data_IF_993284271867
#
_entry.id   IF_993284271867
#
_cell.length_a   1.000
_cell.length_b   1.000
_cell.length_c   1.000
_cell.angle_alpha   90.00
_cell.angle_beta   90.00
_cell.angle_gamma   90.00
#
_symmetry.space_group_name_H-M   'P 1'
#
loop_
_entity.id
_entity.type
_entity.pdbx_description
1 polymer ?
#
# COMPACT_ATOMS: atom_id res chain seq x y z
N UNK A 1 4.19 -16.92 23.59
CA UNK A 1 3.48 -15.54 24.24
C UNK A 1 4.10 -14.44 23.59
N UNK A 2 5.34 -14.53 23.56
CA UNK A 2 6.41 -13.35 23.77
C UNK A 2 6.00 -13.12 22.29
N UNK A 3 5.58 -14.01 21.22
CA UNK A 3 5.49 -13.23 19.60
C UNK A 3 3.83 -12.45 19.38
N UNK A 4 2.48 -13.10 20.03
CA UNK A 4 1.92 -12.12 20.03
C UNK A 4 1.71 -11.03 20.33
N UNK A 5 2.45 -10.75 21.15
CA UNK A 5 2.56 -9.42 21.94
C UNK A 5 3.28 -8.58 21.15
N UNK A 6 4.52 -8.57 20.95
CA UNK A 6 5.34 -8.26 19.10
C UNK A 6 4.45 -7.79 18.39
N UNK A 7 4.07 -8.20 17.71
CA UNK A 7 3.23 -8.13 16.55
C UNK A 7 1.73 -7.38 16.64
N UNK A 8 1.32 -7.26 17.75
CA UNK A 8 -0.13 -6.43 18.10
C UNK A 8 0.50 -5.05 18.30
N UNK A 9 2.21 -4.84 19.10
CA UNK A 9 2.75 -3.64 19.17
C UNK A 9 2.80 -3.14 17.87
N UNK A 10 3.62 -3.63 17.26
CA UNK A 10 3.76 -3.41 15.75
C UNK A 10 3.07 -3.21 14.68
N UNK A 11 1.76 -3.64 14.82
CA UNK A 11 0.10 -3.49 14.35
C UNK A 11 -0.34 -1.90 14.76
N UNK A 12 0.01 -1.92 15.77
CA UNK A 12 -0.71 -0.67 16.80
C UNK A 12 -0.12 0.48 15.72
N UNK A 13 1.75 0.64 15.80
CA UNK A 13 2.40 0.77 15.39
C UNK A 13 2.16 1.26 14.02
N UNK A 14 2.28 0.37 13.60
CA UNK A 14 1.80 1.12 11.32
C UNK A 14 0.61 1.54 11.78
N UNK A 15 -0.77 1.12 12.43
CA UNK A 15 -2.05 1.87 12.17
C UNK A 15 -1.82 3.33 12.63
N UNK A 16 -1.34 3.29 13.68
CA UNK A 16 -1.01 5.08 14.08
C UNK A 16 0.19 5.82 13.58
N UNK A 17 0.33 5.51 12.64
CA UNK A 17 1.74 6.14 11.69
C UNK A 17 1.39 6.81 10.96
N UNK A 18 2.14 8.61 10.57
CA UNK A 18 1.52 8.94 9.74
C UNK A 18 2.51 9.30 8.91
N UNK A 19 3.49 8.46 8.67
CA UNK A 19 4.76 8.28 7.17
C UNK A 19 3.08 8.25 6.22
N UNK A 20 2.99 8.67 4.95
CA UNK A 20 3.03 8.48 4.14
C UNK A 20 2.19 6.99 3.78
N UNK A 21 3.43 6.35 3.68
CA UNK A 21 2.53 4.90 3.07
C UNK A 21 1.66 3.88 4.25
N UNK A 22 1.57 4.61 5.30
CA UNK A 22 0.45 3.88 6.37
C UNK A 22 -0.54 4.56 5.91
N UNK A 23 -0.36 5.65 5.93
CA UNK A 23 -2.16 6.43 5.28
C UNK A 23 -2.72 5.90 3.94
N UNK A 24 -1.99 5.82 2.81
CA UNK A 24 -2.40 4.65 2.22
C UNK A 24 -3.07 3.12 1.93
N UNK A 25 -1.82 2.55 2.40
CA UNK A 25 -2.32 1.31 3.22
C UNK A 25 -3.82 1.55 3.81
N UNK A 26 -3.95 2.20 4.74
CA UNK A 26 -5.13 2.44 5.57
C UNK A 26 -6.28 2.79 4.31
N UNK A 27 -5.97 4.06 3.79
CA UNK A 27 -7.46 4.35 2.67
C UNK A 27 -7.39 2.85 1.86
N UNK A 28 -6.18 2.66 1.01
CA UNK A 28 -7.38 1.22 0.63
C UNK A 28 -7.22 0.05 1.21
N UNK A 29 -6.86 0.11 2.05
CA UNK A 29 -8.03 -1.17 3.25
C UNK A 29 -9.61 -0.77 3.18
N UNK A 30 -9.88 0.22 3.45
CA UNK A 30 -11.21 0.70 3.52
C UNK A 30 -11.82 0.97 2.62
N UNK A 31 -11.25 0.79 1.08
CA UNK A 31 -11.68 0.88 -0.14
C UNK A 31 -12.00 -0.77 0.07
N UNK A 32 -11.15 -1.89 -0.13
CA UNK A 32 -11.27 -2.98 0.09
C UNK A 32 -12.48 -3.32 0.65
N UNK A 33 -12.73 -3.19 1.89
CA UNK A 33 -13.76 -3.36 2.74
C UNK A 33 -15.19 -3.19 2.05
N UNK A 34 -15.37 -1.97 1.30
CA UNK A 34 -16.40 -1.60 0.46
C UNK A 34 -16.51 -2.39 -0.98
N UNK A 35 -15.72 -2.84 -1.22
CA UNK A 35 -16.11 -3.95 -2.45
C UNK A 35 -16.39 -5.27 -1.89
N UNK A 36 -16.42 -5.50 -1.03
CA UNK A 36 -16.68 -6.67 -0.32
C UNK A 36 -15.89 -8.12 -0.63
N UNK A 37 -16.27 -9.06 -1.08
CA UNK A 37 -15.93 -10.48 -1.01
C UNK A 37 -15.86 -10.62 -2.79
N UNK A 38 -15.82 -9.61 -3.25
CA UNK A 38 -15.96 -9.94 -5.03
C UNK A 38 -14.33 -10.16 -5.68
N UNK A 39 -13.41 -10.74 -5.06
CA UNK A 39 -12.23 -10.68 -5.55
C UNK A 39 -11.32 -11.73 -4.47
N UNK A 40 -10.83 -12.74 -4.68
CA UNK A 40 -9.47 -13.23 -4.04
C UNK A 40 -8.45 -12.45 -3.80
N UNK A 41 -8.16 -11.87 -4.85
CA UNK A 41 -6.79 -11.07 -5.62
C UNK A 41 -7.53 -9.97 -5.61
N UNK A 42 -6.07 -8.82 -6.10
CA UNK A 42 -5.81 -7.22 -5.87
C UNK A 42 -4.72 -7.18 -6.53
N UNK A 43 -5.08 -6.60 -8.10
CA UNK A 43 -3.86 -6.02 -8.66
C UNK A 43 -3.47 -5.06 -8.57
N UNK A 44 -2.24 -4.57 -8.33
CA UNK A 44 -1.87 -3.25 -8.59
C UNK A 44 -0.73 -2.67 -9.92
N UNK A 45 -1.07 -2.05 -10.52
CA UNK A 45 -0.73 -1.70 -11.80
C UNK A 45 0.10 -0.17 -11.76
N UNK A 46 1.18 0.03 -12.59
CA UNK A 46 1.59 1.02 -13.08
C UNK A 46 2.04 1.62 -14.28
N UNK A 47 2.53 2.28 -14.65
CA UNK A 47 2.60 2.46 -15.72
C UNK A 47 3.34 3.71 -16.28
N UNK A 48 3.78 4.11 -16.85
CA UNK A 48 4.79 5.50 -17.79
C UNK A 48 3.86 5.87 -19.33
N UNK A 49 3.78 7.46 -19.29
CA UNK A 49 3.47 7.47 -20.62
C UNK A 49 4.19 7.64 -22.20
N UNK A 50 3.57 7.33 -23.06
CA UNK A 50 3.93 7.24 -24.26
C UNK A 50 5.08 8.30 -24.42
N UNK A 51 5.23 9.08 -24.28
CA UNK A 51 5.79 10.29 -24.28
C UNK A 51 7.42 9.93 -24.62
N UNK A 52 8.11 9.40 -24.24
CA UNK A 52 9.33 8.92 -24.14
C UNK A 52 9.66 7.64 -23.75
N UNK A 53 11.22 7.30 -24.05
CA UNK A 53 11.54 5.96 -22.99
C UNK A 53 11.74 6.43 -21.73
N UNK A 54 10.91 5.08 -21.22
CA UNK A 54 11.28 5.27 -19.27
C UNK A 54 12.51 5.46 -18.68
N UNK A 55 13.02 6.81 -18.12
CA UNK A 55 14.00 7.04 -17.32
C UNK A 55 13.47 6.35 -15.82
N UNK A 56 15.16 6.94 -14.85
CA UNK A 56 14.79 6.44 -13.88
C UNK A 56 13.46 7.17 -13.32
N UNK A 57 12.80 8.27 -13.55
CA UNK A 57 11.90 9.26 -13.03
C UNK A 57 10.74 8.38 -12.43
N UNK A 58 10.27 7.84 -13.48
CA UNK A 58 8.75 7.19 -13.85
C UNK A 58 9.04 5.37 -12.82
N UNK A 59 10.04 5.44 -12.45
CA UNK A 59 10.43 3.91 -11.62
C UNK A 59 10.34 4.97 -10.23
N UNK A 60 10.79 5.47 -9.62
CA UNK A 60 10.56 6.59 -8.20
C UNK A 60 9.05 6.77 -7.93
N UNK A 61 8.47 7.06 -9.29
CA UNK A 61 6.90 7.54 -9.01
C UNK A 61 5.95 6.16 -8.89
N UNK A 62 6.45 5.29 -9.28
CA UNK A 62 6.27 3.69 -9.09
C UNK A 62 6.05 3.51 -7.83
N UNK A 63 7.36 3.38 -6.85
CA UNK A 63 7.89 3.30 -5.47
C UNK A 63 7.17 3.85 -4.76
N UNK A 64 6.35 5.19 -4.80
CA UNK A 64 5.52 5.69 -4.48
C UNK A 64 3.99 5.37 -4.77
N UNK A 65 3.70 4.39 -4.97
CA UNK A 65 2.09 3.89 -5.39
C UNK A 65 2.26 2.43 -5.08
#
# INVERSE_FOLDING_TARGET
MMMSDLTANLHEIASNAKAWPFAEARALASRLDKMGDTKDEVLFETGYGPSGLPHIGPFGEVVRT
#
